data_IF_777289334745
#
_entry.id   IF_777289334745
#
_cell.length_a   1.000
_cell.length_b   1.000
_cell.length_c   1.000
_cell.angle_alpha   90.00
_cell.angle_beta   90.00
_cell.angle_gamma   90.00
#
_symmetry.space_group_name_H-M   'P 1'
#
loop_
_entity.id
_entity.type
_entity.pdbx_description
1 polymer ?
#
# COMPACT_ATOMS: atom_id res chain seq x y z
N UNK A 1 -4.42 21.50 -9.83
CA UNK A 1 -4.38 20.73 -10.32
C UNK A 1 -3.78 20.26 -9.19
N UNK A 2 -4.56 19.28 -8.75
CA UNK A 2 -4.20 18.25 -7.31
C UNK A 2 -2.96 17.47 -7.62
N UNK A 3 -2.29 17.79 -6.13
CA UNK A 3 -0.74 17.49 -6.51
C UNK A 3 -0.78 15.72 -6.14
N UNK A 4 0.26 15.16 -7.22
CA UNK A 4 0.25 13.91 -7.37
C UNK A 4 1.26 13.16 -5.98
N UNK A 5 0.63 12.33 -5.27
CA UNK A 5 1.08 11.56 -4.21
C UNK A 5 2.72 10.89 -4.31
N UNK A 6 3.06 11.02 -3.62
CA UNK A 6 5.18 10.72 -3.76
C UNK A 6 5.38 10.83 -2.16
N UNK A 7 6.45 10.13 -2.18
CA UNK A 7 7.09 9.42 -0.91
C UNK A 7 6.96 7.82 -0.53
N UNK A 8 6.75 7.57 0.96
CA UNK A 8 6.90 6.83 1.49
C UNK A 8 5.48 6.27 1.61
N UNK A 9 4.43 4.88 1.05
CA UNK A 9 3.20 5.29 1.45
C UNK A 9 2.90 3.86 2.11
N UNK A 10 2.49 3.30 2.81
CA UNK A 10 2.04 2.02 3.92
C UNK A 10 0.83 1.63 3.06
N UNK A 11 0.95 0.09 2.47
CA UNK A 11 -0.32 -0.54 2.03
C UNK A 11 -0.71 -1.13 3.53
N UNK A 12 -1.76 -0.43 4.78
CA UNK A 12 -2.06 -0.13 5.83
C UNK A 12 -2.21 -2.10 6.01
N UNK A 13 -1.95 -2.54 7.01
CA UNK A 13 -2.24 -3.99 7.40
C UNK A 13 -4.01 -3.55 8.48
N UNK A 14 -4.87 -4.37 8.06
CA UNK A 14 -6.26 -4.53 8.52
C UNK A 14 -6.04 -5.17 9.47
N UNK A 15 -5.98 -4.69 11.19
CA UNK A 15 -6.08 -5.54 12.72
C UNK A 15 -7.69 -5.67 12.61
N UNK A 16 -7.67 -7.30 12.86
CA UNK A 16 -9.02 -8.07 13.39
C UNK A 16 -9.63 -8.42 14.26
N UNK A 17 -10.45 -8.66 15.04
CA UNK A 17 -10.94 -8.75 16.17
C UNK A 17 -11.25 -10.44 16.02
N UNK A 18 -11.22 -11.30 16.87
CA UNK A 18 -11.67 -12.30 17.34
C UNK A 18 -12.89 -13.03 16.22
N UNK A 19 -14.01 -12.00 16.62
CA UNK A 19 -15.03 -12.16 15.59
C UNK A 19 -15.01 -11.98 13.91
N UNK A 20 -13.67 -11.62 13.73
CA UNK A 20 -13.64 -11.45 12.32
C UNK A 20 -13.79 -10.25 11.81
N UNK A 21 -14.19 -9.42 12.51
CA UNK A 21 -15.10 -7.81 12.27
C UNK A 21 -13.46 -6.79 12.79
N UNK A 22 -13.28 -5.99 11.48
CA UNK A 22 -12.46 -5.14 11.36
C UNK A 22 -12.23 -4.80 12.83
N UNK A 23 -11.12 -4.07 13.42
CA UNK A 23 -10.66 -3.48 14.80
C UNK A 23 -10.59 -2.14 14.42
N UNK A 24 -11.27 -0.89 14.25
CA UNK A 24 -11.12 0.55 13.56
C UNK A 24 -10.64 0.85 14.90
N UNK A 25 -10.45 0.59 16.02
CA UNK A 25 -9.75 1.64 17.18
C UNK A 25 -8.23 1.36 16.85
N UNK A 26 -7.63 0.19 16.82
CA UNK A 26 -6.88 -0.29 15.96
C UNK A 26 -6.04 0.03 14.85
N UNK A 27 -6.74 0.57 13.72
CA UNK A 27 -6.49 0.40 12.68
C UNK A 27 -6.37 2.00 12.49
N UNK A 28 -7.35 3.14 13.19
CA UNK A 28 -6.84 4.48 12.89
C UNK A 28 -5.98 4.93 13.67
N UNK A 29 -5.30 3.86 14.74
CA UNK A 29 -4.35 4.11 15.92
C UNK A 29 -3.07 3.99 15.16
N UNK A 30 -2.93 2.88 14.23
CA UNK A 30 -1.87 2.47 13.24
C UNK A 30 -1.78 3.31 12.00
N UNK A 31 -2.82 4.10 11.46
CA UNK A 31 -2.87 5.01 10.46
C UNK A 31 -2.07 5.86 10.67
N UNK A 32 -2.48 6.27 12.05
CA UNK A 32 -1.66 8.01 12.64
C UNK A 32 -0.22 7.86 13.03
N UNK A 33 -0.12 6.53 13.70
CA UNK A 33 1.52 6.20 13.85
C UNK A 33 2.35 5.80 12.62
N UNK A 34 1.75 5.66 11.63
CA UNK A 34 2.21 5.44 10.14
C UNK A 34 2.67 7.10 9.44
N UNK A 35 1.84 7.73 9.96
CA UNK A 35 2.32 9.00 9.46
C UNK A 35 3.07 9.83 10.15
N UNK A 36 2.86 9.26 11.15
CA UNK A 36 3.98 10.41 12.56
C UNK A 36 5.40 9.69 12.27
N UNK A 37 5.55 8.61 11.77
CA UNK A 37 6.52 8.08 11.31
C UNK A 37 7.35 8.38 10.33
N UNK A 38 6.79 8.93 9.17
CA UNK A 38 6.90 9.38 7.79
C UNK A 38 6.58 8.69 7.34
N UNK A 39 5.34 7.89 6.81
CA UNK A 39 4.09 7.59 5.61
C UNK A 39 4.26 9.12 4.99
N UNK A 40 4.27 9.45 3.59
CA UNK A 40 3.39 10.32 3.44
C UNK A 40 2.12 10.40 2.96
N UNK A 41 1.94 9.31 2.97
CA UNK A 41 0.32 8.79 2.72
C UNK A 41 0.11 7.55 3.12
N UNK A 42 -1.01 6.73 2.63
CA UNK A 42 -1.46 5.74 3.11
C UNK A 42 -1.98 4.62 1.90
N UNK A 43 -2.24 3.87 2.02
CA UNK A 43 -2.62 2.97 0.74
C UNK A 43 -3.62 1.97 1.01
N UNK A 44 -4.47 2.07 2.31
CA UNK A 44 -5.52 0.56 2.55
C UNK A 44 -6.35 -0.02 1.48
N UNK A 45 -6.39 -1.21 2.13
CA UNK A 45 -7.43 -1.88 1.27
C UNK A 45 -6.59 -2.59 -0.07
N UNK A 46 -5.41 -3.02 0.04
CA UNK A 46 -4.41 -3.71 -1.03
C UNK A 46 -4.30 -4.86 -0.38
N UNK A 47 -3.57 -5.78 -1.05
CA UNK A 47 -3.17 -7.10 -0.90
C UNK A 47 -2.80 -6.99 0.65
N UNK A 48 -1.66 -6.42 1.46
CA UNK A 48 -1.59 -6.14 2.80
C UNK A 48 -2.91 -6.09 3.72
N UNK A 49 -3.79 -5.14 3.12
CA UNK A 49 -4.62 -5.10 4.04
C UNK A 49 -5.86 -6.05 4.00
N UNK A 50 -5.58 -7.11 3.39
CA UNK A 50 -6.53 -8.71 3.65
C UNK A 50 -7.85 -8.13 2.74
N UNK A 51 -8.07 -7.17 1.54
CA UNK A 51 -8.54 -6.39 1.13
C UNK A 51 -9.99 -7.61 0.28
N UNK A 52 -9.27 -8.55 0.16
CA UNK A 52 -10.33 -9.40 -0.96
C UNK A 52 -10.96 -10.18 -0.09
N UNK A 53 -10.70 -10.21 1.39
CA UNK A 53 -11.51 -11.05 2.60
C UNK A 53 -12.43 -10.26 3.40
N UNK A 54 -12.54 -8.65 2.71
CA UNK A 54 -13.76 -7.56 3.24
C UNK A 54 -14.77 -7.40 1.93
N UNK A 55 -15.58 -7.41 2.54
CA UNK A 55 -16.55 -7.04 1.55
C UNK A 55 -16.62 -5.52 1.35
N UNK A 56 -17.50 -4.60 -0.04
CA UNK A 56 -17.47 -3.72 -0.36
C UNK A 56 -17.70 -3.03 0.82
N UNK A 57 -18.90 -3.20 1.67
CA UNK A 57 -19.61 -2.45 2.88
C UNK A 57 -18.77 -2.34 3.34
N UNK A 58 -17.91 -3.41 4.17
CA UNK A 58 -16.64 -3.41 4.79
C UNK A 58 -16.04 -2.38 4.74
N UNK A 59 -15.77 -2.12 3.48
CA UNK A 59 -14.43 -1.05 2.77
C UNK A 59 -14.88 -0.28 2.96
N UNK A 60 -16.03 -0.01 2.89
CA UNK A 60 -16.76 1.68 3.29
C UNK A 60 -16.52 2.00 4.19
N UNK A 61 -16.83 1.37 5.24
CA UNK A 61 -17.46 1.55 6.58
C UNK A 61 -15.96 1.81 6.84
N UNK A 62 -14.68 1.15 6.74
CA UNK A 62 -13.71 1.39 7.57
C UNK A 62 -12.75 2.75 6.75
N UNK A 63 -13.42 3.03 5.46
CA UNK A 63 -12.26 3.93 4.97
C UNK A 63 -13.31 5.90 5.45
N UNK A 64 -14.53 5.36 5.53
CA UNK A 64 -15.19 6.43 6.54
C UNK A 64 -14.81 6.49 7.70
N UNK A 65 -14.97 5.52 8.58
CA UNK A 65 -14.06 5.65 10.25
C UNK A 65 -12.77 6.04 9.87
N UNK A 66 -11.69 6.10 9.05
CA UNK A 66 -10.71 6.47 8.88
C UNK A 66 -10.44 7.71 9.07
N UNK A 67 -11.35 8.55 8.32
CA UNK A 67 -11.72 9.95 7.91
C UNK A 67 -12.34 10.25 8.96
N UNK A 68 -13.11 9.94 9.63
CA UNK A 68 -13.79 10.26 10.83
C UNK A 68 -12.47 10.36 12.43
N UNK A 69 -11.95 8.76 12.27
CA UNK A 69 -10.81 9.34 12.89
C UNK A 69 -9.84 10.18 12.92
N UNK A 70 -9.83 11.05 12.41
CA UNK A 70 -9.16 12.22 11.61
C UNK A 70 -7.93 12.02 10.60
N UNK A 71 -7.63 11.25 9.79
CA UNK A 71 -6.62 10.79 8.97
C UNK A 71 -7.08 11.40 7.90
N UNK A 72 -6.50 12.34 7.35
CA UNK A 72 -6.72 13.25 6.45
C UNK A 72 -6.95 12.40 5.16
N UNK A 73 -8.20 12.88 4.31
CA UNK A 73 -8.57 11.87 3.56
C UNK A 73 -7.68 12.09 2.32
N UNK A 74 -6.84 13.36 1.67
CA UNK A 74 -5.83 13.55 1.15
C UNK A 74 -4.45 12.92 1.20
N UNK A 75 -4.33 12.21 2.08
CA UNK A 75 -3.22 11.09 2.42
C UNK A 75 -3.24 9.78 2.01
N UNK A 76 -4.78 9.57 1.76
CA UNK A 76 -5.42 7.88 1.57
C UNK A 76 -5.52 7.86 -0.15
N UNK A 77 -4.89 6.97 -0.37
CA UNK A 77 -4.86 6.08 -1.25
C UNK A 77 -5.69 4.42 -1.54
N UNK A 78 -6.76 4.32 -1.40
CA UNK A 78 -7.50 3.18 -0.74
C UNK A 78 -7.55 2.28 -2.07
N UNK A 79 -7.05 1.33 -1.66
CA UNK A 79 -7.40 -0.08 -3.06
C UNK A 79 -9.35 0.02 -3.65
N UNK A 80 -9.48 -0.32 -4.51
CA UNK A 80 -10.68 0.06 -5.04
C UNK A 80 -10.68 -1.02 -6.25
N UNK A 81 -10.10 -1.81 -6.90
CA UNK A 81 -9.91 -2.64 -7.76
C UNK A 81 -10.79 -4.15 -7.28
N UNK A 82 -11.74 -4.48 -8.07
CA UNK A 82 -12.73 -5.49 -7.81
C UNK A 82 -12.55 -5.80 -9.24
N UNK A 83 -13.49 -7.41 -9.43
CA UNK A 83 -13.87 -8.15 -10.11
C UNK A 83 -14.38 -7.67 -10.91
N UNK A 84 -15.51 -7.13 -9.97
CA UNK A 84 -17.14 -6.44 -10.41
C UNK A 84 -16.59 -5.19 -10.72
N UNK A 85 -17.23 -4.76 -12.24
CA UNK A 85 -17.03 -3.74 -12.38
C UNK A 85 -17.82 -2.23 -11.84
N UNK A 86 -18.93 -3.01 -10.79
CA UNK A 86 -19.71 -2.21 -10.27
C UNK A 86 -19.15 -1.98 -9.03
N UNK A 87 -18.43 -2.59 -8.19
CA UNK A 87 -18.10 -2.79 -7.00
C UNK A 87 -17.02 -2.20 -6.84
N UNK A 88 -15.63 -1.95 -8.23
CA UNK A 88 -14.62 -0.65 -8.58
C UNK A 88 -15.28 0.73 -8.30
N UNK A 89 -16.39 0.81 -9.09
CA UNK A 89 -17.33 1.94 -9.93
C UNK A 89 -17.60 2.43 -8.09
N UNK A 90 -17.93 1.66 -7.86
CA UNK A 90 -18.93 2.62 -6.27
C UNK A 90 -17.88 2.52 -4.89
N UNK A 91 -16.54 1.59 -4.97
CA UNK A 91 -15.45 2.22 -4.46
C UNK A 91 -14.87 3.12 -4.43
N UNK A 92 -14.49 3.37 -6.28
CA UNK A 92 -13.78 4.77 -6.74
C UNK A 92 -14.40 5.54 -6.24
N UNK A 93 -16.11 5.85 -6.69
CA UNK A 93 -16.70 6.89 -6.66
C UNK A 93 -16.92 7.35 -5.13
N UNK A 94 -16.93 6.53 -4.04
CA UNK A 94 -17.20 6.94 -2.56
C UNK A 94 -15.41 7.69 -2.35
N UNK A 95 -14.43 6.81 -2.67
CA UNK A 95 -12.68 7.31 -1.97
C UNK A 95 -12.92 9.09 -2.69
N UNK A 96 -13.87 9.58 -3.85
CA UNK A 96 -13.43 10.34 -4.25
C UNK A 96 -14.70 11.35 -3.50
N UNK A 97 -15.38 10.96 -3.14
CA UNK A 97 -16.36 11.45 -2.35
C UNK A 97 -15.85 12.39 -1.19
N UNK A 98 -14.94 11.24 -0.60
CA UNK A 98 -14.25 11.26 0.75
C UNK A 98 -13.31 12.09 0.67
N UNK A 99 -12.70 12.75 -0.78
CA UNK A 99 -11.84 13.30 -0.75
C UNK A 99 -10.33 12.36 -0.89
N UNK A 100 -10.00 11.35 -0.91
CA UNK A 100 -8.72 11.12 -1.11
C UNK A 100 -7.90 11.46 -2.01
N UNK A 101 -6.90 11.32 -2.17
CA UNK A 101 -5.85 11.62 -2.67
C UNK A 101 -5.81 11.16 -4.20
N UNK A 102 -6.03 9.52 -4.00
CA UNK A 102 -6.49 8.84 -5.57
C UNK A 102 -6.81 7.68 -5.15
N UNK A 103 -6.69 6.75 -5.49
CA UNK A 103 -7.32 5.29 -5.39
C UNK A 103 -6.24 4.39 -6.32
N UNK A 104 -5.76 3.21 -5.11
CA UNK A 104 -5.04 2.26 -5.93
C UNK A 104 -5.91 1.05 -6.89
N UNK A 105 -5.60 1.55 -8.06
CA UNK A 105 -7.05 0.28 -8.73
C UNK A 105 -6.21 -0.88 -9.80
N UNK A 106 -6.44 -2.13 -9.07
CA UNK A 106 -6.47 -3.53 -9.66
C UNK A 106 -6.88 -3.77 -11.13
N UNK A 107 -6.10 -4.46 -11.54
CA UNK A 107 -7.18 -4.75 -12.84
C UNK A 107 -8.39 -5.79 -12.38
N UNK A 108 -9.76 -6.07 -13.50
CA UNK A 108 -10.44 -7.36 -12.84
C UNK A 108 -9.54 -8.38 -13.22
N UNK A 109 -9.38 -9.32 -11.56
CA UNK A 109 -8.23 -10.47 -11.34
C UNK A 109 -8.99 -11.61 -11.74
N UNK A 110 -10.07 -11.96 -11.52
CA UNK A 110 -10.58 -13.40 -11.78
C UNK A 110 -10.54 -14.15 -12.73
N UNK A 111 -10.88 -13.38 -14.26
CA UNK A 111 -10.67 -13.59 -15.64
C UNK A 111 -9.31 -13.37 -16.07
N UNK A 112 -8.57 -14.58 -16.50
CA UNK A 112 -7.50 -14.61 -16.79
C UNK A 112 -7.20 -14.31 -18.61
N UNK A 113 -5.82 -13.97 -19.16
CA UNK A 113 -5.26 -13.58 -20.47
C UNK A 113 -6.48 -12.93 -21.03
N UNK A 114 -6.71 -11.71 -20.11
CA UNK A 114 -7.71 -11.21 -21.45
C UNK A 114 -6.56 -9.72 -21.77
N UNK A 115 -7.38 -9.50 -23.58
CA UNK A 115 -6.37 -8.61 -23.95
C UNK A 115 -6.29 -7.49 -23.76
N UNK A 116 -5.64 -6.27 -23.65
CA UNK A 116 -5.60 -5.06 -23.46
C UNK A 116 -6.65 -4.29 -23.99
N UNK A 117 -7.66 -4.25 -24.78
CA UNK A 117 -8.76 -4.16 -25.31
C UNK A 117 -9.31 -4.46 -24.24
N UNK A 118 -9.80 -5.14 -23.79
CA UNK A 118 -10.66 -5.77 -22.27
C UNK A 118 -10.30 -4.99 -21.44
N UNK A 119 -9.14 -4.78 -20.83
CA UNK A 119 -8.56 -4.33 -19.53
C UNK A 119 -8.38 -2.59 -20.06
N UNK A 120 -8.33 -2.40 -21.10
CA UNK A 120 -8.21 -0.77 -21.65
C UNK A 120 -9.78 -0.21 -21.35
N UNK A 121 -10.91 -1.03 -22.12
CA UNK A 121 -12.10 -1.04 -22.07
C UNK A 121 -12.66 -0.94 -20.59
N UNK A 122 -12.26 -2.14 -19.26
CA UNK A 122 -12.53 -1.76 -18.26
C UNK A 122 -12.24 -0.76 -17.35
N UNK A 123 -11.08 0.04 -17.30
CA UNK A 123 -10.54 1.41 -16.91
C UNK A 123 -11.14 2.29 -17.18
N UNK A 124 -11.63 2.39 -18.51
CA UNK A 124 -12.37 3.15 -19.51
C UNK A 124 -14.14 3.47 -18.70
N UNK A 125 -14.56 2.13 -18.95
CA UNK A 125 -15.89 2.18 -17.87
C UNK A 125 -15.81 2.57 -16.51
N UNK A 126 -14.96 2.45 -15.87
CA UNK A 126 -14.95 2.50 -14.72
C UNK A 126 -14.51 4.17 -14.24
N UNK A 127 -13.57 4.64 -15.14
CA UNK A 127 -13.69 6.22 -15.10
C UNK A 127 -14.77 6.97 -15.95
N UNK A 128 -15.68 6.19 -16.47
CA UNK A 128 -16.42 7.49 -17.37
C UNK A 128 -18.00 7.19 -16.47
N UNK A 129 -17.91 6.04 -15.30
CA UNK A 129 -19.20 5.90 -14.53
C UNK A 129 -18.78 6.13 -13.46
N UNK A 130 -17.64 6.83 -13.03
CA UNK A 130 -17.42 7.55 -12.00
C UNK A 130 -17.74 9.60 -12.05
N UNK A 131 -17.10 9.86 -13.06
CA UNK A 131 -17.34 10.75 -14.00
C UNK A 131 -17.19 12.40 -12.70
N UNK A 132 -16.08 12.18 -12.12
CA UNK A 132 -15.54 13.12 -11.31
C UNK A 132 -14.31 13.99 -11.63
N UNK A 133 -14.03 14.92 -12.25
CA UNK A 133 -12.62 14.99 -12.21
C UNK A 133 -11.85 15.56 -11.05
N UNK A 134 -11.98 14.68 -10.09
CA UNK A 134 -11.26 14.89 -8.84
C UNK A 134 -10.59 13.71 -9.09
N UNK A 135 -10.73 12.59 -9.78
CA UNK A 135 -10.34 10.90 -9.56
C UNK A 135 -8.87 10.78 -9.90
N UNK A 136 -7.91 10.50 -8.92
CA UNK A 136 -6.48 10.30 -9.43
C UNK A 136 -6.76 8.92 -9.29
N UNK A 137 -6.13 7.87 -10.53
CA UNK A 137 -6.18 6.50 -10.58
C UNK A 137 -4.64 6.53 -10.24
N UNK A 138 -4.20 5.54 -9.69
CA UNK A 138 -3.00 4.76 -9.49
C UNK A 138 -2.77 3.31 -9.85
N UNK A 139 -2.30 2.95 -10.86
CA UNK A 139 -2.54 1.64 -11.14
C UNK A 139 -1.79 0.47 -10.57
N UNK A 140 -2.59 -0.69 -10.33
CA UNK A 140 -1.56 -1.65 -9.58
C UNK A 140 -1.32 -2.84 -10.40
N UNK A 141 0.24 -3.01 -10.77
CA UNK A 141 0.64 -4.00 -11.39
C UNK A 141 1.06 -4.66 -10.23
N UNK A 142 0.23 -6.11 -9.73
CA UNK A 142 1.20 -6.96 -9.18
C UNK A 142 0.59 -8.86 -9.65
N UNK A 143 1.14 -8.81 -10.91
CA UNK A 143 0.71 -9.82 -12.11
C UNK A 143 1.33 -11.39 -11.13
N UNK A 144 1.43 -11.50 -9.88
CA UNK A 144 2.25 -12.68 -9.43
C UNK A 144 0.87 -13.30 -8.34
N UNK A 145 -0.08 -12.04 -7.79
CA UNK A 145 -1.22 -12.18 -7.71
C UNK A 145 -2.45 -11.92 -8.19
N UNK A 146 -2.41 -11.35 -9.12
CA UNK A 146 -3.83 -10.92 -10.28
C UNK A 146 -3.45 -12.28 -11.34
N UNK A 147 -2.49 -12.26 -11.59
CA UNK A 147 -2.30 -13.27 -12.53
C UNK A 147 -2.80 -12.18 -13.97
N UNK A 148 -2.93 -10.95 -13.98
CA UNK A 148 -3.48 -10.47 -15.47
C UNK A 148 -2.59 -9.04 -14.99
N UNK A 149 -1.25 -9.08 -15.97
CA UNK A 149 -0.33 -7.95 -16.26
C UNK A 149 -0.67 -7.16 -17.10
N UNK A 150 -0.55 -6.16 -16.89
CA UNK A 150 -0.59 -4.50 -17.02
C UNK A 150 0.46 -3.96 -18.37
N UNK A 151 0.66 -4.31 -19.60
CA UNK A 151 1.37 -3.88 -20.73
C UNK A 151 1.53 -2.46 -20.77
N UNK A 152 3.02 -2.20 -21.23
CA UNK A 152 3.00 -0.20 -21.36
C UNK A 152 2.75 -0.22 -22.38
N UNK A 153 1.82 -0.69 -23.29
CA UNK A 153 1.38 -0.16 -24.28
C UNK A 153 -0.35 -0.18 -24.05
N UNK A 154 -1.04 -0.64 -23.07
CA UNK A 154 -1.96 -0.36 -22.02
C UNK A 154 -2.23 0.84 -21.46
N UNK A 155 -0.96 0.59 -20.77
CA UNK A 155 -0.68 2.33 -19.77
C UNK A 155 -0.69 3.14 -20.27
N UNK A 156 0.20 3.44 -21.54
CA UNK A 156 0.24 4.38 -22.61
C UNK A 156 -1.29 5.22 -22.71
N UNK A 157 -2.00 4.18 -23.06
CA UNK A 157 -3.46 4.11 -24.31
C UNK A 157 -4.04 5.11 -23.32
N UNK A 158 -3.88 4.65 -21.83
CA UNK A 158 -4.90 4.87 -20.27
C UNK A 158 -4.56 6.61 -20.37
N UNK A 159 -2.99 6.41 -19.91
CA UNK A 159 -2.11 7.99 -20.05
C UNK A 159 -3.26 8.92 -21.23
N UNK A 160 -2.74 8.78 -22.25
CA UNK A 160 -3.05 9.56 -23.42
C UNK A 160 -4.98 9.72 -23.37
N UNK A 161 -5.70 8.86 -23.10
CA UNK A 161 -7.29 9.30 -22.78
C UNK A 161 -7.57 10.06 -21.84
N UNK A 162 -6.92 9.42 -20.65
CA UNK A 162 -7.38 10.14 -19.35
C UNK A 162 -5.81 10.58 -18.76
N UNK A 163 -5.13 11.88 -19.25
CA UNK A 163 -3.78 11.90 -18.88
C UNK A 163 -4.41 13.04 -17.14
N UNK A 164 -5.33 13.09 -17.17
CA UNK A 164 -5.36 13.92 -15.59
C UNK A 164 -6.02 12.65 -14.52
N UNK A 165 -6.28 11.75 -14.88
CA UNK A 165 -7.24 10.75 -14.23
C UNK A 165 -6.51 9.70 -13.92
N UNK A 166 -5.66 9.15 -14.40
CA UNK A 166 -4.55 7.71 -14.80
C UNK A 166 -3.13 8.67 -14.93
N UNK A 167 -2.86 8.67 -12.92
CA UNK A 167 -1.69 9.66 -12.90
C UNK A 167 -0.54 8.80 -12.44
N UNK A 168 -0.69 7.61 -12.32
CA UNK A 168 0.01 6.73 -11.64
C UNK A 168 0.15 4.84 -11.56
N UNK A 169 1.30 4.24 -11.30
CA UNK A 169 1.30 3.17 -11.15
C UNK A 169 1.98 2.37 -9.95
N UNK A 170 1.64 1.31 -9.23
CA UNK A 170 2.37 0.86 -8.43
C UNK A 170 3.09 -0.51 -8.99
N UNK A 171 4.09 -0.51 -9.00
CA UNK A 171 4.40 -1.90 -9.66
C UNK A 171 5.22 -2.38 -8.76
N UNK A 172 4.31 -4.38 -8.55
CA UNK A 172 4.83 -4.35 -7.63
C UNK A 172 5.17 -6.39 -7.99
N UNK A 173 5.61 -6.25 -9.55
CA UNK A 173 5.92 -7.28 -10.09
C UNK A 173 7.55 -8.37 -9.27
N UNK A 174 7.84 -7.48 -9.07
CA UNK A 174 9.24 -8.14 -7.92
C UNK A 174 10.72 -8.02 -9.40
N UNK A 175 9.96 -7.75 -10.65
CA UNK A 175 11.25 -7.85 -11.71
C UNK A 175 11.60 -6.16 -12.19
N UNK A 176 13.23 -5.85 -11.37
CA UNK A 176 13.43 -4.81 -11.82
C UNK A 176 13.39 -3.79 -13.46
N UNK A 177 13.54 -5.61 -14.57
CA UNK A 177 13.03 -4.78 -15.73
C UNK A 177 12.18 -3.99 -16.18
N UNK A 178 11.14 -4.70 -15.48
CA UNK A 178 9.60 -4.42 -15.69
C UNK A 178 9.69 -2.90 -15.08
N UNK A 179 9.80 -2.82 -13.54
CA UNK A 179 10.04 -1.31 -13.05
C UNK A 179 10.89 -0.06 -14.03
N UNK A 180 12.05 -0.48 -14.44
CA UNK A 180 12.81 0.50 -15.12
C UNK A 180 12.17 0.61 -16.59
N UNK A 181 11.64 -0.27 -17.34
CA UNK A 181 10.85 0.29 -17.95
C UNK A 181 9.36 1.05 -18.26
N UNK A 182 9.03 1.08 -17.03
CA UNK A 182 7.67 1.99 -16.71
C UNK A 182 8.65 3.23 -16.41
N UNK A 183 9.56 3.20 -15.65
CA UNK A 183 10.24 4.80 -15.55
C UNK A 183 10.97 5.71 -16.87
N UNK A 184 11.50 4.79 -17.57
CA UNK A 184 12.02 4.80 -19.02
C UNK A 184 11.00 5.72 -19.91
N UNK A 185 10.01 4.98 -19.95
CA UNK A 185 8.97 5.29 -20.52
C UNK A 185 7.86 6.31 -19.98
N UNK A 186 7.44 6.54 -18.85
CA UNK A 186 6.82 7.24 -18.29
C UNK A 186 7.45 8.63 -17.32
N UNK A 187 8.46 8.24 -16.42
CA UNK A 187 8.48 9.53 -15.61
C UNK A 187 9.70 10.39 -16.04
N UNK A 188 8.97 11.53 -15.53
CA UNK A 188 8.76 12.19 -14.23
C UNK A 188 7.52 12.60 -14.13
N UNK A 189 6.71 12.31 -15.61
CA UNK A 189 5.46 13.05 -15.50
C UNK A 189 4.01 11.85 -15.34
N UNK A 190 4.32 11.33 -14.75
CA UNK A 190 3.61 9.52 -14.39
C UNK A 190 4.25 9.22 -13.06
N UNK A 191 3.11 9.03 -11.80
CA UNK A 191 3.79 8.77 -10.45
C UNK A 191 4.25 7.38 -10.67
N UNK A 192 5.39 6.58 -10.68
CA UNK A 192 5.80 5.20 -10.74
C UNK A 192 6.63 5.23 -9.13
N UNK A 193 5.50 3.98 -8.21
CA UNK A 193 5.89 3.63 -7.05
C UNK A 193 6.20 2.04 -7.37
N UNK A 194 7.85 1.91 -6.61
CA UNK A 194 8.08 0.20 -6.42
C UNK A 194 7.28 -0.22 -5.32
N UNK A 195 6.58 -1.33 -5.43
CA UNK A 195 6.23 -2.09 -4.46
C UNK A 195 7.18 -3.42 -3.82
N UNK A 196 8.05 -3.56 -4.24
CA UNK A 196 9.19 -4.22 -3.88
C UNK A 196 10.70 -2.97 -3.24
N UNK A 197 11.11 -3.54 -1.87
CA UNK A 197 12.02 -2.84 -1.09
C UNK A 197 13.17 -2.56 -1.59
N UNK A 198 13.98 -3.51 -2.04
CA UNK A 198 14.88 -3.57 -2.64
C UNK A 198 15.52 -2.80 -3.94
N UNK A 199 14.08 -2.14 -4.76
CA UNK A 199 14.18 -1.44 -5.33
C UNK A 199 13.85 0.04 -5.04
N UNK A 200 13.67 0.39 -4.32
CA UNK A 200 13.25 1.73 -3.44
C UNK A 200 14.53 2.74 -4.37
N UNK A 201 15.55 2.51 -3.61
CA UNK A 201 16.77 3.35 -4.72
C UNK A 201 16.73 4.19 -5.45
N UNK A 202 16.70 2.79 -6.30
CA UNK A 202 16.85 2.88 -8.02
C UNK A 202 15.52 3.31 -8.59
N UNK A 203 14.17 3.00 -7.92
CA UNK A 203 13.54 3.62 -8.59
C UNK A 203 13.25 5.37 -8.38
N UNK A 204 13.71 5.68 -7.04
CA UNK A 204 14.02 7.24 -7.29
C UNK A 204 15.01 7.91 -7.99
N UNK A 205 16.22 7.28 -8.13
CA UNK A 205 17.54 7.85 -9.07
C UNK A 205 16.54 7.77 -10.31
N UNK A 206 16.09 6.38 -10.79
CA UNK A 206 14.82 6.82 -11.97
C UNK A 206 14.06 7.69 -12.13
N UNK A 207 13.74 8.80 -11.55
CA UNK A 207 12.83 9.93 -11.23
C UNK A 207 11.11 9.13 -10.82
N UNK A 208 11.15 7.91 -9.96
CA UNK A 208 10.01 6.93 -9.64
C UNK A 208 9.81 8.07 -8.18
N UNK A 209 8.63 7.58 -7.86
CA UNK A 209 7.79 8.68 -7.09
C UNK A 209 8.19 8.30 -5.76
N UNK A 210 8.12 6.64 -5.43
CA UNK A 210 8.51 6.46 -4.09
C UNK A 210 8.13 4.90 -3.95
N UNK A 211 7.58 4.55 -2.90
CA UNK A 211 7.24 3.45 -2.60
C UNK A 211 5.96 3.24 -2.08
N UNK A 212 4.99 1.87 -2.14
CA UNK A 212 4.15 1.44 -1.43
C UNK A 212 4.36 0.04 -1.05
N UNK A 213 5.06 -0.32 0.22
CA UNK A 213 5.59 -1.57 1.05
C UNK A 213 5.18 -1.97 1.68
N UNK A 214 4.82 -3.56 2.23
CA UNK A 214 4.55 -3.91 3.26
C UNK A 214 5.81 -3.77 4.61
N UNK A 215 7.12 -3.78 4.18
CA UNK A 215 7.58 -3.10 5.04
C UNK A 215 7.16 -1.91 5.81
N UNK A 216 6.47 -0.68 5.46
CA UNK A 216 6.27 0.39 5.31
C UNK A 216 5.43 0.55 6.89
N UNK A 217 4.74 -0.77 7.07
CA UNK A 217 3.80 -0.85 8.57
C UNK A 217 4.66 -0.78 9.49
N UNK A 218 6.32 -1.02 9.09
CA UNK A 218 7.09 -1.52 10.89
C UNK A 218 8.23 -0.86 10.41
N UNK A 219 8.79 0.00 9.12
CA UNK A 219 9.97 0.65 9.31
C UNK A 219 9.56 1.67 8.70
N UNK A 220 8.49 2.47 8.84
CA UNK A 220 8.35 3.84 7.98
C UNK A 220 9.42 5.13 8.14
N UNK A 221 9.56 5.19 9.43
CA UNK A 221 11.25 5.76 9.28
C UNK A 221 12.54 5.27 8.13
N UNK A 222 12.62 4.31 8.62
CA UNK A 222 14.02 3.88 7.77
C UNK A 222 13.97 3.63 6.10
N UNK A 223 12.58 3.83 5.83
CA UNK A 223 11.98 3.89 4.35
C UNK A 223 12.20 5.32 3.75
N UNK A 224 11.28 6.33 4.81
CA UNK A 224 11.51 7.95 4.59
C UNK A 224 12.85 8.12 4.67
N UNK A 225 14.19 7.75 5.60
CA UNK A 225 15.24 8.11 5.95
C UNK A 225 15.82 8.30 4.03
N UNK A 226 15.81 6.81 3.60
CA UNK A 226 15.90 6.29 2.08
C UNK A 226 15.43 7.17 1.16
N UNK A 227 14.09 7.28 1.25
CA UNK A 227 13.57 8.39 0.71
C UNK A 227 13.98 9.74 0.22
N UNK A 228 14.59 10.64 1.72
CA UNK A 228 15.15 12.09 1.57
C UNK A 228 16.56 12.43 0.99
N UNK A 229 17.55 10.76 1.79
CA UNK A 229 18.72 10.65 0.62
C UNK A 229 18.83 10.08 0.01
N UNK A 230 18.11 9.52 -0.85
CA UNK A 230 17.90 9.12 -2.54
C UNK A 230 19.32 9.67 -3.21
N UNK A 231 19.46 10.94 -2.96
CA UNK A 231 21.19 11.04 -3.91
C UNK A 231 22.14 11.46 -3.04
N UNK A 232 21.98 11.62 -1.85
CA UNK A 232 23.53 11.19 -0.44
C UNK A 232 24.27 10.06 -0.37
N UNK A 233 25.44 10.28 0.05
CA UNK A 233 26.65 9.58 0.07
C UNK A 233 25.70 8.06 0.84
N UNK A 234 25.08 8.15 1.47
CA UNK A 234 24.33 7.03 2.60
C UNK A 234 22.83 6.57 2.55
N UNK A 235 22.46 6.62 0.79
CA UNK A 235 21.91 6.25 0.28
C UNK A 235 21.73 4.56 0.33
N UNK A 236 23.05 4.16 -0.34
CA UNK A 236 23.50 2.73 -0.46
C UNK A 236 23.44 2.48 0.41
N UNK A 237 24.05 2.51 1.42
CA UNK A 237 23.81 1.81 3.07
C UNK A 237 22.30 1.81 3.79
N UNK A 238 21.61 2.78 3.54
CA UNK A 238 19.86 2.32 4.00
C UNK A 238 19.62 2.35 3.38
N UNK A 239 19.79 1.53 1.58
CA UNK A 239 19.20 0.20 1.13
C UNK A 239 19.43 -0.69 1.23
N UNK A 240 20.77 -1.19 1.49
CA UNK A 240 20.93 -2.29 2.06
C UNK A 240 21.08 -3.08 3.42
N UNK A 241 20.70 -1.88 4.69
CA UNK A 241 19.65 -2.37 5.61
C UNK A 241 18.56 -2.47 5.87
N UNK A 242 17.44 -1.89 4.65
CA UNK A 242 16.22 -2.30 4.46
C UNK A 242 16.54 -3.75 4.06
N UNK A 243 17.12 -3.56 3.01
CA UNK A 243 17.10 -5.13 2.08
C UNK A 243 17.55 -5.93 3.16
N UNK A 244 18.33 -5.92 4.34
CA UNK A 244 18.95 -7.13 4.88
C UNK A 244 17.82 -7.24 5.84
N UNK A 245 16.86 -6.15 6.23
CA UNK A 245 15.62 -6.57 6.97
C UNK A 245 14.75 -7.17 6.67
N UNK A 246 14.37 -6.88 5.19
CA UNK A 246 13.44 -7.45 4.22
C UNK A 246 13.68 -9.02 4.02
N UNK A 247 14.80 -9.11 3.53
CA UNK A 247 15.39 -10.37 3.51
C UNK A 247 15.51 -11.52 4.84
N UNK A 248 15.32 -11.05 5.88
CA UNK A 248 15.03 -11.68 6.89
C UNK A 248 13.43 -12.07 7.42
N UNK A 249 12.85 -11.20 6.75
CA UNK A 249 10.93 -11.33 7.10
C UNK A 249 10.46 -12.46 6.00
N UNK A 250 10.79 -12.17 4.73
CA UNK A 250 10.30 -12.73 3.47
C UNK A 250 10.67 -14.28 3.59
N UNK A 251 9.81 -15.04 3.42
CA UNK A 251 9.34 -16.46 2.73
C UNK A 251 9.58 -17.65 4.32
N UNK A 252 8.80 -16.59 5.49
CA UNK A 252 8.77 -17.29 6.57
C UNK A 252 7.41 -17.96 7.18
N UNK A 253 6.18 -17.03 6.37
CA UNK A 253 4.85 -17.30 6.19
C UNK A 253 4.10 -16.73 5.15
N UNK A 254 2.95 -16.82 5.31
CA UNK A 254 2.12 -15.59 4.27
C UNK A 254 2.46 -14.55 5.13
N UNK A 255 2.68 -13.54 3.73
CA UNK A 255 3.93 -12.01 4.78
C UNK A 255 2.79 -11.30 5.44
N UNK A 256 1.58 -11.17 4.77
CA UNK A 256 0.16 -10.41 6.18
C UNK A 256 0.45 -10.67 7.35
N UNK A 257 0.42 -12.67 7.57
CA UNK A 257 0.18 -12.94 9.17
C UNK A 257 1.91 -12.49 9.77
N UNK A 258 2.91 -12.56 8.77
CA UNK A 258 4.17 -12.30 9.24
C UNK A 258 4.27 -10.76 9.55
N UNK A 259 4.19 -10.09 9.05
CA UNK A 259 3.77 -8.46 9.20
C UNK A 259 3.10 -8.07 10.61
N UNK A 260 1.76 -8.33 10.67
CA UNK A 260 0.81 -8.03 11.56
C UNK A 260 1.72 -9.02 13.18
N UNK A 261 2.00 -10.23 13.06
CA UNK A 261 3.41 -10.82 14.00
C UNK A 261 4.59 -9.82 14.52
N UNK A 262 5.24 -9.45 13.45
CA UNK A 262 6.39 -8.03 14.17
C UNK A 262 5.49 -6.91 15.20
N UNK A 263 4.06 -6.45 13.89
CA UNK A 263 3.31 -5.54 15.20
C UNK A 263 3.03 -5.67 16.26
N UNK A 264 2.26 -7.40 16.12
CA UNK A 264 1.95 -7.75 17.68
C UNK A 264 2.96 -7.81 18.84
N UNK A 265 4.30 -8.12 18.13
CA UNK A 265 5.73 -8.60 18.99
C UNK A 265 6.32 -7.16 19.96
N UNK A 266 6.39 -5.89 19.02
CA UNK A 266 6.66 -4.59 19.45
C UNK A 266 5.93 -3.43 20.07
N UNK A 267 4.45 -3.91 19.43
CA UNK A 267 3.34 -2.96 20.15
C UNK A 267 2.81 -3.74 21.81
N UNK A 268 3.34 -4.79 22.07
CA UNK A 268 3.03 -6.25 23.07
C UNK A 268 1.49 -6.02 23.09
N UNK A 269 0.66 -6.07 21.96
CA UNK A 269 -0.90 -6.58 21.55
C UNK A 269 -0.68 -7.85 20.56
N UNK A 270 -1.55 -8.54 21.61
CA UNK A 270 -1.76 -10.32 20.80
C UNK A 270 -2.78 -10.04 19.80
N UNK A 271 -3.46 -8.50 19.81
CA UNK A 271 -4.88 -8.47 19.02
C UNK A 271 -4.40 -7.95 17.98
N UNK A 272 -3.11 -7.47 17.17
CA UNK A 272 -2.70 -7.94 16.02
C UNK A 272 -2.18 -9.54 15.38
N UNK A 273 -2.40 -10.36 16.10
CA UNK A 273 -2.15 -11.56 15.34
C UNK A 273 -2.78 -12.09 14.38
N UNK A 274 -4.35 -11.58 14.87
CA UNK A 274 -5.39 -12.31 13.92
C UNK A 274 -5.84 -11.90 12.43
N UNK A 275 -6.21 -13.18 11.88
CA UNK A 275 -6.06 -13.12 10.38
C UNK A 275 -7.52 -13.07 9.60
N UNK A 276 -7.78 -13.03 8.45
CA UNK A 276 -9.05 -13.92 7.71
C UNK A 276 -8.92 -14.58 7.19
N UNK A 277 -9.69 -15.73 7.46
CA UNK A 277 -9.11 -17.14 5.87
C UNK A 277 -9.18 -16.44 4.74
N UNK A 278 -9.03 -17.14 4.04
CA UNK A 278 -7.81 -18.25 3.93
C UNK A 278 -6.36 -18.33 4.82
N UNK A 279 -6.15 -17.05 4.93
CA UNK A 279 -4.36 -16.60 5.83
C UNK A 279 -4.35 -17.61 7.04
N UNK A 280 -3.73 -17.82 7.30
CA UNK A 280 -3.27 -18.74 8.63
C UNK A 280 -2.48 -17.61 9.69
N UNK A 281 -2.78 -17.63 11.07
CA UNK A 281 -2.40 -17.15 11.41
C UNK A 281 -0.87 -17.77 11.95
N UNK A 282 0.15 -17.08 12.20
CA UNK A 282 1.71 -17.17 12.89
C UNK A 282 1.34 -18.58 13.94
N UNK A 283 1.90 -19.69 13.83
CA UNK A 283 2.51 -20.66 14.95
C UNK A 283 2.67 -20.56 16.07
N UNK A 284 2.92 -20.37 17.48
CA UNK A 284 3.65 -20.16 18.43
C UNK A 284 4.97 -20.43 18.07
N UNK A 285 5.62 -21.35 17.58
CA UNK A 285 7.28 -21.60 16.70
C UNK A 285 7.52 -20.30 15.90
N UNK A 286 6.54 -20.24 15.09
CA UNK A 286 7.04 -18.73 14.13
C UNK A 286 7.21 -17.82 14.69
N UNK A 287 6.33 -17.20 15.50
CA UNK A 287 6.22 -15.84 16.06
C UNK A 287 7.64 -15.74 17.16
N UNK A 288 7.70 -17.02 18.02
CA UNK A 288 9.11 -16.62 18.44
C UNK A 288 10.38 -16.90 17.81
N UNK A 289 10.74 -17.65 16.54
CA UNK A 289 11.66 -17.58 15.65
C UNK A 289 11.57 -16.13 14.97
N UNK A 290 10.58 -15.60 14.63
CA UNK A 290 10.39 -14.13 13.99
C UNK A 290 11.00 -13.35 15.22
N UNK A 291 10.76 -13.04 16.67
CA UNK A 291 11.04 -12.25 17.24
C UNK A 291 12.03 -12.64 17.94
N UNK A 292 13.16 -13.36 18.26
CA UNK A 292 14.47 -13.72 18.33
C UNK A 292 15.17 -13.67 16.85
N UNK A 293 15.25 -13.40 15.69
CA UNK A 293 15.72 -13.15 14.59
C UNK A 293 15.74 -11.65 14.43
N UNK A 294 14.67 -10.74 14.58
CA UNK A 294 14.89 -9.78 14.78
C UNK A 294 15.32 -8.62 16.04
N UNK A 295 15.19 -9.76 16.86
CA UNK A 295 16.50 -9.15 18.22
C UNK A 295 17.73 -9.29 17.76
N UNK A 296 18.19 -10.63 17.38
CA UNK A 296 19.72 -10.71 16.80
C UNK A 296 19.72 -9.51 15.64
N UNK A 297 19.03 -9.29 14.94
CA UNK A 297 19.18 -8.13 13.91
C UNK A 297 19.24 -7.02 14.34
N UNK A 298 18.60 -6.37 15.63
CA UNK A 298 19.33 -5.02 16.12
C UNK A 298 17.77 -4.39 15.59
N UNK A 299 16.76 -5.02 15.23
CA UNK A 299 15.35 -4.24 14.58
C UNK A 299 14.92 -3.70 16.00
N UNK A 300 14.27 -2.51 15.78
CA UNK A 300 13.13 -1.77 16.88
C UNK A 300 12.39 -1.68 16.01
N UNK A 301 11.13 -1.67 16.82
CA UNK A 301 9.48 -0.14 16.40
C UNK A 301 9.43 0.67 17.10
N UNK A 302 9.37 1.53 17.19
CA UNK A 302 8.52 2.59 17.94
C UNK A 302 6.94 2.30 18.59
N UNK A 303 6.81 2.57 20.08
CA UNK A 303 5.70 2.13 20.64
C UNK A 303 4.52 2.83 19.19
N UNK A 304 3.31 1.99 19.52
CA UNK A 304 2.20 2.25 18.84
C UNK A 304 1.32 3.38 19.62
N UNK A 305 1.68 3.29 21.20
CA UNK A 305 0.88 3.86 22.10
C UNK A 305 1.94 5.70 22.47
N UNK A 306 2.62 5.81 21.59
CA UNK A 306 3.34 6.71 21.60
C UNK A 306 2.29 7.91 20.96
N UNK A 307 1.99 7.93 19.47
CA UNK A 307 0.66 8.31 19.39
C UNK A 307 -0.06 9.13 19.93
N UNK A 308 -0.49 8.54 21.26
CA UNK A 308 -1.72 8.60 21.77
C UNK A 308 -1.36 9.81 23.42
N UNK A 309 0.25 10.90 23.11
CA UNK A 309 0.62 11.78 23.98
C UNK A 309 0.25 13.50 23.27
N UNK A 310 0.36 13.41 21.66
CA UNK A 310 -0.05 14.51 21.36
C UNK A 310 -1.32 14.82 20.87
N UNK A 311 -2.40 14.17 21.29
CA UNK A 311 -3.55 14.49 20.95
C UNK A 311 -4.19 14.90 22.51
N UNK A 312 -3.31 15.30 23.89
CA UNK A 312 -4.25 16.33 25.09
C UNK A 312 -3.97 17.33 24.74
N UNK A 313 -5.24 18.23 24.50
CA UNK A 313 -4.91 19.37 24.84
C UNK A 313 -3.99 20.07 26.14
N UNK A 314 -3.69 20.51 26.19
CA UNK A 314 -2.47 21.37 27.40
C UNK A 314 -3.91 21.91 28.33
N UNK A 315 -3.87 21.16 29.31
CA UNK A 315 -4.97 21.73 30.65
C UNK A 315 -4.63 23.45 31.00
#
# INVERSE_FOLDING_TARGET
MTQRMKGVLAPVLTPVKPDLSADIGRFVRHCRWLLDHGCSGLAPFGTSSEANSFSTDERVAMLEALVAGGIPAAQLMPGTGCSALSDTVRLTAHAVKLGCGGVLMLPPFYYKNIPDDGLYRYFADVIERVGDARLNIYLYHIPQMANVPLSLGLIERLIKAYPSTVVGIKDSAGDWNNTQALLKAFAPDFAIFTGKDAFLLQTLQGGGAGCITACANINPHGLNALYQAARSTTAEELQAQITKLVNLIDGRAYFVATYKGIVAHYAADPGWLTVRPPILELTPQQKNDLARDLTAFGFTMPSLDAADRHSRPAA
#
